data_IF_614110051999
#
_entry.id   IF_614110051999
#
_cell.length_a   1.000
_cell.length_b   1.000
_cell.length_c   1.000
_cell.angle_alpha   90.00
_cell.angle_beta   90.00
_cell.angle_gamma   90.00
#
_symmetry.space_group_name_H-M   'P 1'
#
loop_
_entity.id
_entity.type
_entity.pdbx_description
1 polymer ?
#
# COMPACT_ATOMS: atom_id res chain seq x y z
N UNK A 1 -4.56 41.07 37.36
CA UNK A 1 -5.04 40.38 35.72
C UNK A 1 -3.66 39.43 35.70
N UNK A 2 -4.08 37.90 35.75
CA UNK A 2 -2.87 37.25 34.57
C UNK A 2 -3.42 36.32 33.75
N UNK A 3 -2.51 36.86 32.70
CA UNK A 3 -3.06 36.01 31.45
C UNK A 3 -1.54 35.18 31.48
N UNK A 4 -1.79 33.86 31.71
CA UNK A 4 -0.92 32.77 31.15
C UNK A 4 -2.14 31.43 30.83
N UNK A 5 -2.43 31.65 29.76
CA UNK A 5 -1.66 31.35 28.00
C UNK A 5 -2.50 29.33 28.36
N UNK A 6 -3.01 29.68 28.05
CA UNK A 6 -3.78 28.08 27.17
C UNK A 6 -2.93 27.33 26.94
N UNK A 7 -1.72 26.68 27.19
CA UNK A 7 -0.98 25.60 26.36
C UNK A 7 -1.01 24.26 26.59
N UNK A 8 -2.25 23.49 27.24
CA UNK A 8 -2.69 21.98 27.17
C UNK A 8 -3.61 21.52 26.20
N UNK A 9 -3.89 21.94 25.09
CA UNK A 9 -4.95 21.47 24.39
C UNK A 9 -4.13 20.77 22.97
N UNK A 10 -3.05 20.84 22.50
CA UNK A 10 -2.40 20.51 21.43
C UNK A 10 -1.29 19.17 21.65
N UNK A 11 -2.02 18.10 22.73
CA UNK A 11 -1.63 17.01 22.35
C UNK A 11 -2.47 16.32 21.58
N UNK A 12 -3.58 16.08 21.30
CA UNK A 12 -4.71 15.61 20.93
C UNK A 12 -5.52 14.93 19.50
N UNK A 13 -4.53 15.65 18.63
CA UNK A 13 -4.53 15.32 17.05
C UNK A 13 -3.36 15.08 16.22
N UNK A 14 -2.66 13.99 17.08
CA UNK A 14 -2.03 12.93 16.37
C UNK A 14 -2.63 11.76 16.30
N UNK A 15 -3.65 11.38 15.65
CA UNK A 15 -4.07 10.03 15.29
C UNK A 15 -2.29 9.41 14.40
N UNK A 16 -1.82 8.57 16.16
CA UNK A 16 -0.63 7.81 15.38
C UNK A 16 -1.20 6.40 15.21
N UNK A 17 -1.85 6.42 14.15
CA UNK A 17 -2.81 4.76 13.47
C UNK A 17 -1.50 4.69 12.56
N UNK A 18 -1.02 4.04 13.31
CA UNK A 18 0.04 3.40 12.57
C UNK A 18 -0.88 1.86 12.37
N UNK A 19 -1.73 1.88 10.75
CA UNK A 19 -2.23 1.19 10.57
C UNK A 19 -1.53 -0.05 10.02
N UNK A 20 -0.65 -0.92 11.36
CA UNK A 20 -0.05 -2.24 10.62
C UNK A 20 -1.00 -2.64 10.47
N UNK A 21 -1.32 -3.16 8.92
CA UNK A 21 -2.54 -3.65 8.07
C UNK A 21 -1.90 -5.03 9.10
N UNK A 22 -2.86 -5.98 9.35
CA UNK A 22 -2.51 -6.86 9.84
C UNK A 22 -2.42 -7.80 9.19
N UNK A 23 -1.53 -8.13 8.30
CA UNK A 23 -0.67 -8.58 7.15
C UNK A 23 -0.61 -10.06 7.64
N UNK A 24 -1.37 -10.52 8.70
CA UNK A 24 -1.26 -12.32 8.61
C UNK A 24 -1.05 -13.39 7.50
N UNK A 25 -2.01 -12.63 6.81
CA UNK A 25 -2.43 -13.43 5.68
C UNK A 25 -2.18 -12.82 3.92
N UNK A 26 -1.20 -13.80 3.05
CA UNK A 26 -0.94 -13.42 1.93
C UNK A 26 -2.34 -14.11 0.89
N UNK A 27 -2.84 -12.99 -0.05
CA UNK A 27 -4.15 -13.04 -0.77
C UNK A 27 -3.89 -14.25 -1.82
N UNK A 28 -4.48 -15.10 -1.85
CA UNK A 28 -4.92 -16.21 -2.10
C UNK A 28 -5.02 -15.97 -4.14
N UNK A 29 -4.95 -17.13 -4.54
CA UNK A 29 -4.34 -17.22 -6.36
C UNK A 29 -5.34 -16.50 -6.90
N UNK A 30 -7.15 -17.09 -6.68
CA UNK A 30 -8.10 -16.60 -7.14
C UNK A 30 -8.01 -15.12 -7.31
N UNK A 31 -7.91 -14.66 -5.74
CA UNK A 31 -8.41 -13.26 -5.25
C UNK A 31 -6.99 -12.81 -6.53
N UNK A 32 -6.07 -12.90 -6.67
CA UNK A 32 -4.65 -12.05 -7.22
C UNK A 32 -5.66 -12.49 -8.62
N UNK A 33 -6.16 -12.97 -9.38
CA UNK A 33 -6.77 -13.04 -10.84
C UNK A 33 -7.87 -12.48 -10.72
N UNK A 34 -8.55 -12.11 -10.39
CA UNK A 34 -9.59 -10.93 -10.16
C UNK A 34 -9.11 -9.87 -10.01
N UNK A 35 -8.32 -9.59 -9.21
CA UNK A 35 -7.33 -7.88 -9.12
C UNK A 35 -6.75 -7.51 -10.50
N UNK A 36 -5.54 -8.79 -11.09
CA UNK A 36 -5.43 -8.64 -12.23
C UNK A 36 -6.02 -8.24 -13.40
N UNK A 37 -7.02 -8.93 -13.69
CA UNK A 37 -7.90 -8.49 -14.24
C UNK A 37 -8.82 -7.46 -14.27
N UNK A 38 -9.23 -6.85 -13.32
CA UNK A 38 -9.53 -5.30 -13.08
C UNK A 38 -8.33 -4.23 -13.38
N UNK A 39 -7.51 -5.11 -13.24
CA UNK A 39 -6.32 -3.64 -13.06
C UNK A 39 -6.08 -3.33 -14.44
N UNK A 40 -6.05 -4.41 -15.76
CA UNK A 40 -5.58 -4.83 -16.70
C UNK A 40 -7.01 -4.00 -17.45
N UNK A 41 -7.84 -3.97 -17.44
CA UNK A 41 -9.20 -3.05 -18.09
C UNK A 41 -9.29 -1.96 -17.82
N UNK A 42 -8.53 -1.42 -16.87
CA UNK A 42 -8.52 0.01 -16.82
C UNK A 42 -7.66 0.61 -17.90
N UNK A 43 -8.01 1.81 -18.29
CA UNK A 43 -7.44 2.95 -19.10
C UNK A 43 -5.87 3.06 -18.92
N UNK A 44 -5.79 3.68 -17.63
CA UNK A 44 -4.76 4.60 -17.77
C UNK A 44 -3.92 3.96 -15.97
N UNK A 45 -2.61 3.91 -15.52
CA UNK A 45 -1.94 3.81 -14.45
C UNK A 45 -2.75 4.65 -13.18
N UNK A 46 -3.65 5.48 -13.37
CA UNK A 46 -3.90 5.83 -12.22
C UNK A 46 -5.00 5.62 -11.59
N UNK A 47 -6.18 5.19 -12.92
CA UNK A 47 -7.13 4.08 -12.36
C UNK A 47 -6.42 2.71 -12.22
N UNK A 48 -5.71 2.31 -13.02
CA UNK A 48 -5.10 0.72 -11.97
C UNK A 48 -4.48 1.26 -10.99
N UNK A 49 -3.66 2.52 -10.27
CA UNK A 49 -3.16 2.47 -9.15
C UNK A 49 -4.58 2.73 -7.59
N UNK A 50 -5.53 3.28 -8.68
CA UNK A 50 -6.82 3.78 -7.35
C UNK A 50 -7.45 2.04 -7.27
N UNK A 51 -7.52 1.17 -8.32
CA UNK A 51 -8.44 0.12 -7.85
C UNK A 51 -7.56 -0.79 -7.06
N UNK A 52 -5.98 -0.83 -7.17
CA UNK A 52 -5.24 -1.95 -6.47
C UNK A 52 -5.43 -1.46 -5.00
N UNK A 53 -5.36 -0.22 -4.95
CA UNK A 53 -5.31 0.74 -3.18
C UNK A 53 -6.55 -0.12 -3.01
N UNK A 54 -7.36 0.36 -3.47
CA UNK A 54 -8.89 -0.61 -2.67
C UNK A 54 -9.05 -1.91 -2.41
N UNK A 55 -8.27 -2.54 -3.33
CA UNK A 55 -7.94 -4.15 -2.57
C UNK A 55 -6.73 -4.03 -1.43
N UNK A 56 -5.72 -3.49 -1.29
CA UNK A 56 -5.58 -3.43 -0.79
C UNK A 56 -5.42 -3.55 0.44
N UNK A 57 -6.12 -1.98 1.04
CA UNK A 57 -6.91 -1.79 2.30
C UNK A 57 -7.49 -3.43 2.86
N UNK A 58 -7.90 -4.68 2.27
CA UNK A 58 -8.45 -5.23 3.23
C UNK A 58 -7.39 -6.71 2.54
N UNK A 59 -6.57 -6.59 1.86
CA UNK A 59 -6.01 -7.79 1.42
C UNK A 59 -4.49 -7.28 1.50
N UNK A 60 -3.27 -8.32 2.05
CA UNK A 60 -1.66 -8.39 1.90
C UNK A 60 -1.07 -9.03 0.78
N UNK A 61 -0.33 -9.03 0.28
CA UNK A 61 0.62 -9.60 -0.69
C UNK A 61 1.72 -10.33 -0.11
N UNK A 62 2.58 -11.00 -0.81
CA UNK A 62 3.60 -10.93 -0.89
C UNK A 62 4.99 -10.60 -1.77
N UNK A 63 5.94 -10.03 -1.93
CA UNK A 63 6.54 -10.06 -2.71
C UNK A 63 6.57 -10.20 -4.17
N UNK A 64 6.36 -11.50 -4.31
CA UNK A 64 6.49 -11.75 -6.11
C UNK A 64 4.99 -11.52 -6.38
N UNK A 65 3.96 -11.09 -5.77
CA UNK A 65 2.18 -11.00 -5.86
C UNK A 65 2.77 -9.27 -6.33
N UNK A 66 3.27 -8.72 -5.50
CA UNK A 66 3.64 -7.10 -5.58
C UNK A 66 4.16 -7.12 -6.98
N UNK A 67 5.15 -7.35 -7.21
CA UNK A 67 6.04 -7.64 -8.81
C UNK A 67 5.10 -7.80 -9.73
N UNK A 68 4.19 -8.76 -9.73
CA UNK A 68 3.33 -9.09 -10.73
C UNK A 68 2.25 -7.83 -11.06
N UNK A 69 2.06 -7.59 -9.76
CA UNK A 69 1.06 -6.25 -10.19
C UNK A 69 2.13 -4.98 -10.63
N UNK A 70 3.08 -5.21 -10.33
CA UNK A 70 3.95 -3.44 -10.91
C UNK A 70 3.82 -3.62 -12.26
N UNK A 71 4.16 -4.99 -13.02
CA UNK A 71 4.01 -5.25 -14.42
C UNK A 71 2.48 -4.78 -15.14
N UNK A 72 2.01 -4.49 -14.60
CA UNK A 72 0.83 -3.95 -15.16
C UNK A 72 0.68 -2.40 -15.23
N UNK A 73 1.57 -2.06 -14.93
CA UNK A 73 1.22 -0.43 -14.76
C UNK A 73 2.47 -0.19 -16.20
N UNK A 74 2.25 0.88 -16.88
CA UNK A 74 2.73 0.76 -17.89
C UNK A 74 3.95 1.78 -17.94
N UNK A 75 3.94 3.06 -16.92
CA UNK A 75 5.03 4.18 -16.41
C UNK A 75 5.68 3.43 -15.34
N UNK A 76 6.78 3.82 -15.42
CA UNK A 76 7.89 3.44 -14.28
C UNK A 76 7.30 4.14 -13.50
N UNK A 77 7.07 5.37 -13.13
CA UNK A 77 6.57 6.69 -12.23
C UNK A 77 5.72 5.69 -11.61
N UNK A 78 4.49 4.79 -12.09
CA UNK A 78 3.28 4.06 -11.97
C UNK A 78 3.80 3.14 -10.73
N UNK A 79 4.18 2.61 -11.29
CA UNK A 79 5.50 1.09 -10.87
C UNK A 79 6.30 1.76 -9.71
N UNK A 80 6.98 2.94 -9.52
CA UNK A 80 7.85 2.93 -8.49
C UNK A 80 6.47 3.60 -7.61
N UNK A 81 5.57 4.30 -7.64
CA UNK A 81 4.84 5.00 -7.18
C UNK A 81 3.76 3.27 -5.81
N UNK A 82 3.47 2.72 -6.86
CA UNK A 82 2.86 1.46 -5.83
C UNK A 82 4.21 0.52 -5.77
N UNK A 83 5.20 0.47 -6.20
CA UNK A 83 6.24 0.00 -4.81
C UNK A 83 6.61 0.57 -3.86
N UNK A 84 6.69 1.75 -3.51
CA UNK A 84 6.55 2.62 -2.30
C UNK A 84 5.40 2.32 -1.40
N UNK A 85 4.28 2.08 -2.10
CA UNK A 85 2.76 2.14 -1.31
C UNK A 85 2.60 0.65 -1.08
N UNK A 86 3.04 -0.54 -1.70
CA UNK A 86 2.98 -2.00 -1.25
C UNK A 86 3.80 -1.83 -0.05
N UNK A 87 4.57 -0.90 0.86
CA UNK A 87 5.14 -1.42 1.65
C UNK A 87 4.38 -2.09 2.88
N UNK A 88 3.35 -1.30 2.99
CA UNK A 88 2.79 -1.15 3.77
C UNK A 88 1.52 -2.53 3.72
N UNK A 89 1.42 -3.66 2.99
CA UNK A 89 0.66 -4.64 2.60
C UNK A 89 1.68 -5.57 2.17
N UNK A 90 2.82 -5.89 2.35
CA UNK A 90 3.58 -6.92 2.21
C UNK A 90 3.41 -7.71 3.01
N UNK A 91 3.58 -9.09 3.36
CA UNK A 91 3.41 -9.85 4.52
C UNK A 91 4.86 -10.47 4.41
N UNK A 92 5.72 -10.46 3.55
CA UNK A 92 7.17 -11.33 3.72
C UNK A 92 8.08 -9.89 3.36
N UNK A 93 8.23 -8.61 4.37
CA UNK A 93 9.06 -8.24 4.66
C UNK A 93 10.76 -8.06 4.57
N UNK A 94 11.09 -8.73 4.81
CA UNK A 94 11.85 -9.24 4.47
C UNK A 94 12.85 -9.37 3.10
N UNK A 95 12.12 -10.42 1.87
CA UNK A 95 12.48 -10.09 0.66
C UNK A 95 11.96 -9.22 -0.13
N UNK A 96 11.03 -8.24 0.31
CA UNK A 96 10.92 -6.79 -0.10
C UNK A 96 12.03 -5.65 0.19
N UNK A 97 12.57 -6.05 1.23
CA UNK A 97 13.70 -5.34 2.09
C UNK A 97 15.08 -5.87 0.92
N UNK A 98 14.62 -7.17 0.12
CA UNK A 98 16.38 -7.23 -0.24
C UNK A 98 16.00 -6.47 -1.29
N UNK A 99 14.86 -5.81 -1.96
CA UNK A 99 14.95 -5.54 -3.09
C UNK A 99 15.46 -3.84 -3.43
N UNK A 100 15.17 -3.16 -2.10
CA UNK A 100 15.94 -2.56 -1.89
C UNK A 100 17.35 -1.92 -1.31
N UNK A 101 18.01 -3.10 -1.00
CA UNK A 101 18.85 -3.00 -0.81
C UNK A 101 20.55 -3.81 -1.86
N UNK A 102 19.65 -3.85 -2.99
CA UNK A 102 20.23 -4.77 -4.20
C UNK A 102 20.48 -3.29 -4.87
#
# INVERSE_FOLDING_TARGET
>A
MKKLLLYSILSLLLPLFSIANDCDYVMDDQKMDIVTKHMKRKADDVLKMNTIKAYLQRLCINTNQMLTIMEIFESEEAQNQFFIYSQEYIVDIENYNELINN
#
